data_IF_941593333252
#
_entry.id   IF_941593333252
#
_cell.length_a   1.000
_cell.length_b   1.000
_cell.length_c   1.000
_cell.angle_alpha   90.00
_cell.angle_beta   90.00
_cell.angle_gamma   90.00
#
_symmetry.space_group_name_H-M   'P 1'
#
loop_
_entity.id
_entity.type
_entity.pdbx_description
1 polymer ?
#
# COMPACT_ATOMS: atom_id res chain seq x y z
N UNK A 1 -8.65 -15.78 12.02
CA UNK A 1 -7.27 -15.54 11.97
C UNK A 1 -7.07 -15.53 10.47
N UNK A 2 -7.07 -13.95 10.50
CA UNK A 2 -6.64 -13.67 8.63
C UNK A 2 -5.56 -13.66 8.12
N UNK A 3 -5.42 -14.59 6.84
CA UNK A 3 -4.61 -15.64 6.49
C UNK A 3 -3.88 -14.77 5.78
N UNK A 4 -2.54 -15.44 5.19
CA UNK A 4 -1.73 -14.71 4.11
C UNK A 4 -2.37 -13.96 3.26
N UNK A 5 -3.05 -15.06 2.43
CA UNK A 5 -3.78 -14.44 1.48
C UNK A 5 -4.90 -13.28 1.98
N UNK A 6 -5.51 -13.16 2.83
CA UNK A 6 -5.88 -12.05 3.26
C UNK A 6 -5.14 -10.78 2.89
N UNK A 7 -3.84 -10.94 3.51
CA UNK A 7 -2.81 -9.84 3.59
C UNK A 7 -2.52 -9.29 2.39
N UNK A 8 -2.28 -10.46 1.70
CA UNK A 8 -2.06 -9.90 0.24
C UNK A 8 -3.15 -9.41 -0.59
N UNK A 9 -4.47 -9.95 -0.33
CA UNK A 9 -5.50 -9.15 -1.13
C UNK A 9 -5.51 -7.43 -0.65
N UNK A 10 -5.12 -7.74 0.48
CA UNK A 10 -5.10 -6.13 1.39
C UNK A 10 -4.14 -5.23 0.45
N UNK A 11 -3.30 -5.70 0.15
CA UNK A 11 -1.75 -5.12 -0.08
C UNK A 11 -1.82 -4.54 -1.65
N UNK A 12 -2.38 -5.67 -2.32
CA UNK A 12 -2.45 -5.83 -3.96
C UNK A 12 -3.57 -4.33 -4.08
N UNK A 13 -4.96 -4.35 -2.98
CA UNK A 13 -5.70 -3.35 -3.44
C UNK A 13 -5.29 -1.85 -2.96
N UNK A 14 -3.64 -1.45 -2.17
CA UNK A 14 -3.20 -0.39 -2.34
C UNK A 14 -2.21 -0.05 -3.36
N UNK A 15 -2.00 -1.07 -4.25
CA UNK A 15 -1.19 -1.28 -5.17
C UNK A 15 -2.34 -0.83 -6.31
N UNK A 16 -4.07 -1.22 -6.21
CA UNK A 16 -4.51 -0.69 -7.40
C UNK A 16 -4.83 0.82 -7.67
N UNK A 17 -4.77 1.31 -5.94
CA UNK A 17 -4.88 2.79 -5.64
C UNK A 17 -3.61 3.48 -6.02
N UNK A 18 -2.31 2.90 -5.51
CA UNK A 18 -1.55 3.32 -6.10
C UNK A 18 -1.13 3.37 -8.07
N UNK A 19 -2.10 2.83 -8.64
CA UNK A 19 -1.56 2.68 -10.09
C UNK A 19 -2.55 3.53 -10.34
N UNK A 20 -3.99 3.67 -9.65
CA UNK A 20 -4.91 5.00 -10.25
C UNK A 20 -4.05 5.91 -9.98
N UNK A 21 -3.83 6.60 -9.05
CA UNK A 21 -2.72 7.51 -8.55
C UNK A 21 -1.40 8.03 -9.66
N UNK A 22 -1.49 6.59 -9.83
CA UNK A 22 -0.02 7.10 -11.15
C UNK A 22 -0.13 7.23 -12.01
N UNK A 23 -1.47 7.30 -12.85
CA UNK A 23 -2.43 7.25 -13.71
C UNK A 23 -2.84 8.76 -13.58
N UNK A 24 -2.61 9.79 -12.30
CA UNK A 24 -2.88 10.73 -12.37
C UNK A 24 -4.41 10.94 -11.83
N UNK A 25 -5.20 9.97 -11.55
CA UNK A 25 -6.76 9.68 -10.70
C UNK A 25 -6.60 9.91 -9.35
N UNK A 26 -7.51 10.80 -8.99
CA UNK A 26 -7.49 10.60 -7.45
C UNK A 26 -7.83 9.66 -6.79
N UNK A 27 -6.70 9.35 -5.66
CA UNK A 27 -6.40 8.31 -4.90
C UNK A 27 -6.58 8.31 -3.48
N UNK A 28 -5.87 9.65 -3.01
CA UNK A 28 -6.04 9.82 -1.79
C UNK A 28 -7.38 9.57 -0.97
N UNK A 29 -8.78 9.75 -1.19
CA UNK A 29 -9.84 9.72 -0.66
C UNK A 29 -9.67 8.03 -0.47
N UNK A 30 -9.47 7.15 -1.43
CA UNK A 30 -9.67 5.58 -1.68
C UNK A 30 -8.54 4.99 -0.75
N UNK A 31 -7.33 5.87 -0.46
CA UNK A 31 -6.06 5.61 0.44
C UNK A 31 -6.50 5.81 2.03
N UNK A 32 -6.99 6.88 1.99
CA UNK A 32 -7.52 7.05 3.20
C UNK A 32 -8.65 6.01 4.59
N UNK A 33 -9.46 6.04 3.08
CA UNK A 33 -10.52 4.93 3.41
C UNK A 33 -9.99 3.57 3.93
N UNK A 34 -9.16 2.72 2.98
CA UNK A 34 -8.80 1.71 3.14
C UNK A 34 -7.94 1.63 4.52
N UNK A 35 -6.97 2.69 4.48
CA UNK A 35 -5.97 3.05 6.09
C UNK A 35 -6.86 2.72 7.03
N UNK A 36 -8.00 3.50 6.92
CA UNK A 36 -9.01 3.70 8.39
C UNK A 36 -9.08 2.45 8.79
N UNK A 37 -9.80 1.55 7.25
CA UNK A 37 -10.58 0.59 7.89
C UNK A 37 -9.54 -0.53 8.16
N UNK A 38 -8.31 -0.67 7.53
CA UNK A 38 -7.78 -1.97 8.97
C UNK A 38 -6.81 -1.43 9.84
N UNK A 39 -6.55 -0.39 9.77
CA UNK A 39 -6.41 0.71 11.63
C UNK A 39 -7.31 0.14 12.67
N UNK A 40 -8.85 -0.47 12.50
CA UNK A 40 -9.47 -0.48 12.92
C UNK A 40 -9.71 -1.98 13.02
N UNK A 41 -8.73 -2.79 12.77
CA UNK A 41 -8.81 -4.05 12.71
C UNK A 41 -7.00 -4.38 13.62
N UNK A 42 -7.12 -5.19 14.76
CA UNK A 42 -5.87 -5.24 15.64
C UNK A 42 -5.13 -6.32 14.69
N UNK A 43 -4.00 -6.15 14.88
CA UNK A 43 -3.04 -6.89 13.92
C UNK A 43 -2.66 -7.07 12.41
N UNK A 44 -4.09 -6.65 11.91
CA UNK A 44 -3.77 -6.56 10.01
C UNK A 44 -2.95 -5.42 9.90
N UNK A 45 -3.42 -4.01 10.05
CA UNK A 45 -2.34 -2.94 10.10
C UNK A 45 -0.75 -3.23 9.46
N UNK A 46 -0.14 -4.01 10.59
CA UNK A 46 1.04 -3.71 11.07
C UNK A 46 1.95 -4.84 9.48
N UNK A 47 0.81 -6.05 9.46
CA UNK A 47 0.98 -7.14 8.17
C UNK A 47 0.88 -6.79 6.92
N UNK A 48 0.03 -5.70 6.82
CA UNK A 48 0.32 -4.78 5.39
C UNK A 48 1.10 -4.02 5.10
N UNK A 49 0.83 -3.36 6.20
CA UNK A 49 2.16 -2.41 6.30
C UNK A 49 3.29 -2.92 5.82
N UNK A 50 4.26 -4.47 6.67
CA UNK A 50 5.25 -5.18 6.06
C UNK A 50 4.84 -5.51 4.51
N UNK A 51 3.91 -6.59 4.35
CA UNK A 51 3.86 -6.60 2.95
C UNK A 51 3.99 -5.53 1.62
N UNK A 52 3.25 -4.04 2.26
CA UNK A 52 3.49 -3.42 1.04
C UNK A 52 4.82 -2.67 1.15
N UNK A 53 5.96 -2.67 1.79
CA UNK A 53 7.53 -2.64 2.26
C UNK A 53 8.30 -3.47 1.73
N UNK A 54 7.66 -4.79 1.35
CA UNK A 54 8.61 -5.80 0.42
C UNK A 54 8.23 -5.52 -0.78
N UNK A 55 6.90 -5.27 -1.56
CA UNK A 55 6.10 -4.88 -2.53
C UNK A 55 7.43 -3.37 -3.31
N UNK A 56 7.12 -2.49 -2.27
CA UNK A 56 7.73 -1.39 -2.33
C UNK A 56 9.56 -1.47 -3.10
N UNK A 57 9.75 -2.66 -1.86
CA UNK A 57 11.49 -2.81 -2.41
C UNK A 57 11.67 -3.53 -4.20
N UNK A 58 10.54 -4.62 -3.96
CA UNK A 58 10.86 -5.55 -5.87
C UNK A 58 10.25 -4.68 -6.64
N UNK A 59 9.56 -3.71 -6.37
CA UNK A 59 9.43 -2.53 -7.72
C UNK A 59 10.47 -1.77 -8.17
N UNK A 60 11.26 -1.12 -6.70
CA UNK A 60 12.55 -0.14 -6.57
C UNK A 60 13.43 -1.34 -7.62
N UNK A 61 13.82 -2.49 -6.98
CA UNK A 61 14.86 -3.49 -7.48
C UNK A 61 14.27 -3.57 -9.05
N UNK A 62 13.32 -3.66 -9.57
CA UNK A 62 12.96 -4.11 -10.72
C UNK A 62 12.72 -2.92 -12.01
N UNK A 63 12.93 -1.60 -11.24
CA UNK A 63 13.25 -0.16 -12.11
C UNK A 63 14.16 1.28 -11.55
N UNK A 64 15.35 0.51 -12.11
CA UNK A 64 16.05 1.28 -12.04
C UNK A 64 16.47 3.08 -12.42
N UNK A 65 15.68 2.76 -13.37
CA UNK A 65 14.82 3.90 -14.33
C UNK A 65 14.21 4.77 -13.28
N UNK A 66 13.13 4.57 -12.21
CA UNK A 66 12.07 5.23 -11.78
C UNK A 66 11.33 5.40 -11.82
N UNK A 67 10.78 4.46 -13.13
CA UNK A 67 9.42 4.69 -14.00
C UNK A 67 8.36 4.93 -12.84
N UNK A 68 8.46 4.14 -11.42
CA UNK A 68 7.19 3.95 -10.64
C UNK A 68 7.30 4.71 -9.64
N UNK A 69 8.52 5.49 -9.62
CA UNK A 69 8.57 6.42 -8.54
C UNK A 69 7.82 7.07 -7.87
N UNK A 70 6.48 7.43 -8.58
CA UNK A 70 5.14 7.93 -8.24
C UNK A 70 4.60 6.94 -7.47
N UNK A 71 4.06 5.83 -8.31
CA UNK A 71 3.39 4.68 -7.77
C UNK A 71 4.11 4.24 -6.25
N UNK A 72 5.51 4.48 -6.41
CA UNK A 72 6.09 4.01 -4.98
C UNK A 72 6.14 4.97 -3.69
N UNK A 73 5.75 6.11 -4.13
CA UNK A 73 5.59 7.52 -3.22
C UNK A 73 4.31 6.84 -2.31
N UNK A 74 3.00 6.75 -3.42
CA UNK A 74 1.76 6.51 -2.69
C UNK A 74 1.64 5.28 -1.80
N UNK A 75 2.40 3.93 -2.16
CA UNK A 75 2.63 3.05 -1.32
C UNK A 75 3.24 3.28 0.42
N UNK A 76 4.40 3.94 -0.25
CA UNK A 76 5.07 4.62 1.15
C UNK A 76 4.08 5.53 1.77
N UNK A 77 3.23 6.33 1.58
CA UNK A 77 2.50 7.10 2.00
C UNK A 77 0.96 6.29 2.56
N UNK A 78 0.50 5.04 2.22
CA UNK A 78 0.20 3.99 2.62
C UNK A 78 0.76 3.38 3.71
N UNK A 79 1.60 2.91 3.95
CA UNK A 79 2.27 2.34 4.87
C UNK A 79 2.75 2.96 5.87
N UNK A 80 3.04 5.00 5.29
CA UNK A 80 2.96 5.72 7.05
C UNK A 80 1.23 5.73 7.71
N UNK A 81 0.46 5.75 6.69
CA UNK A 81 -1.18 5.97 7.49
C UNK A 81 -1.16 4.91 8.04
N UNK A 82 -1.04 2.93 7.81
CA UNK A 82 -0.82 2.18 8.59
C UNK A 82 0.03 2.42 10.17
N UNK A 83 1.49 3.11 9.79
CA UNK A 83 2.04 2.71 10.92
C UNK A 83 1.90 3.88 11.58
N UNK A 84 0.87 4.92 11.84
CA UNK A 84 0.51 5.88 12.38
C UNK A 84 -0.50 4.94 13.65
N UNK A 85 -0.61 5.00 14.87
CA UNK A 85 -1.48 3.97 15.24
C UNK A 85 -0.97 4.10 16.76
#
# INVERSE_FOLDING_TARGET
MTDNRDILDLANRFESIATDGFEGRPYRPALDELARGLRAQAGVAPRVAHALGVMIRLIGESDPQGRFAAKTAILREAVALLGEG
#
